data_IF_253539700769
#
_entry.id   IF_253539700769
#
_cell.length_a   1.000
_cell.length_b   1.000
_cell.length_c   1.000
_cell.angle_alpha   90.00
_cell.angle_beta   90.00
_cell.angle_gamma   90.00
#
_symmetry.space_group_name_H-M   'P 1'
#
loop_
_entity.id
_entity.type
_entity.pdbx_description
1 polymer ?
#
# COMPACT_ATOMS: atom_id res chain seq x y z
N UNK A 1 -6.47 -3.76 0.44
CA UNK A 1 -7.53 -3.45 -0.98
C UNK A 1 -7.23 -4.59 -1.45
N UNK A 2 -8.37 -4.82 -2.34
CA UNK A 2 -7.84 -5.79 -3.13
C UNK A 2 -8.27 -5.61 -4.73
N UNK A 3 -8.12 -6.43 -5.58
CA UNK A 3 -8.44 -6.21 -6.89
C UNK A 3 -6.85 -5.82 -7.58
N UNK A 4 -6.02 -5.71 -7.27
CA UNK A 4 -4.52 -5.44 -8.14
C UNK A 4 -4.12 -6.46 -9.14
N UNK A 5 -3.92 -7.58 -8.53
CA UNK A 5 -4.02 -8.83 -9.34
C UNK A 5 -4.68 -8.87 -10.45
N UNK A 6 -6.15 -9.23 -10.83
CA UNK A 6 -7.14 -8.73 -11.38
C UNK A 6 -6.85 -7.89 -12.43
N UNK A 7 -6.64 -6.72 -12.62
CA UNK A 7 -6.73 -5.36 -12.94
C UNK A 7 -5.44 -5.59 -13.68
N UNK A 8 -4.21 -6.22 -13.26
CA UNK A 8 -3.19 -6.75 -13.76
C UNK A 8 -3.33 -7.74 -15.15
N UNK A 9 -3.98 -8.57 -14.79
CA UNK A 9 -4.35 -9.62 -15.50
C UNK A 9 -5.16 -9.10 -16.68
N UNK A 10 -6.24 -8.63 -16.57
CA UNK A 10 -6.97 -7.77 -17.54
C UNK A 10 -6.10 -6.90 -18.81
N UNK A 11 -5.09 -6.97 -17.72
CA UNK A 11 -4.15 -5.83 -19.21
C UNK A 11 -2.79 -6.46 -19.53
N UNK A 12 -2.92 -7.81 -19.45
CA UNK A 12 -1.75 -8.72 -19.48
C UNK A 12 -0.19 -8.09 -18.75
N UNK A 13 -0.70 -7.57 -17.69
CA UNK A 13 0.84 -7.42 -17.07
C UNK A 13 0.64 -8.26 -15.33
N UNK A 14 1.88 -8.30 -15.16
CA UNK A 14 2.41 -9.11 -14.08
C UNK A 14 1.96 -8.76 -12.70
N UNK A 15 1.30 -9.42 -11.67
CA UNK A 15 0.63 -8.81 -10.55
C UNK A 15 1.41 -7.80 -10.00
N UNK A 16 3.03 -7.71 -10.02
CA UNK A 16 3.66 -6.52 -9.27
C UNK A 16 3.49 -5.33 -9.79
N UNK A 17 2.90 -4.95 -11.42
CA UNK A 17 2.48 -3.58 -11.61
C UNK A 17 0.84 -2.93 -11.26
N UNK A 18 0.26 -4.36 -10.89
CA UNK A 18 -1.35 -3.96 -10.36
C UNK A 18 -0.58 -3.59 -8.81
N UNK A 19 0.50 -4.15 -8.14
CA UNK A 19 0.83 -3.62 -6.58
C UNK A 19 1.19 -2.00 -6.93
N UNK A 20 1.98 -1.98 -7.87
CA UNK A 20 2.23 -0.85 -8.33
C UNK A 20 1.22 0.73 -8.73
N UNK A 21 0.18 0.29 -9.24
CA UNK A 21 -0.60 0.75 -9.84
C UNK A 21 -1.58 1.03 -8.60
N UNK A 22 -1.81 0.21 -7.36
CA UNK A 22 -2.58 0.26 -5.95
C UNK A 22 -1.64 1.33 -5.29
N UNK A 23 -0.31 0.85 -5.18
CA UNK A 23 0.55 2.45 -4.09
C UNK A 23 -0.33 3.67 -4.78
N UNK A 24 -0.13 4.18 -6.06
CA UNK A 24 -1.19 5.56 -6.52
C UNK A 24 -1.75 5.43 -5.83
N UNK A 25 -2.94 4.99 -5.87
CA UNK A 25 -4.12 4.89 -4.94
C UNK A 25 -4.48 5.05 -3.90
N UNK A 26 -3.66 4.47 -3.21
CA UNK A 26 -3.62 4.54 -1.78
C UNK A 26 -3.31 6.24 -2.01
N UNK A 27 -2.19 7.21 -2.16
CA UNK A 27 -1.60 7.77 -2.07
C UNK A 27 -2.33 8.87 -2.64
N UNK A 28 -3.83 8.59 -3.87
CA UNK A 28 -4.65 9.99 -3.92
C UNK A 28 -5.84 9.83 -2.84
N UNK A 29 -6.09 8.63 -2.07
CA UNK A 29 -7.31 8.12 -1.27
C UNK A 29 -6.50 9.03 0.27
N UNK A 30 -5.23 8.73 0.42
CA UNK A 30 -4.75 9.67 1.69
C UNK A 30 -4.71 11.10 1.56
N UNK A 31 -4.18 11.73 0.52
CA UNK A 31 -4.36 13.10 0.04
C UNK A 31 -5.68 13.54 0.02
N UNK A 32 -6.98 13.34 -0.54
CA UNK A 32 -8.35 13.36 -0.71
C UNK A 32 -8.48 13.02 0.98
N UNK A 33 -8.17 12.29 1.52
CA UNK A 33 -8.91 11.60 3.17
C UNK A 33 -8.80 13.22 4.12
N UNK A 34 -6.77 13.96 3.58
CA UNK A 34 -7.06 14.49 4.40
C UNK A 34 -8.03 15.73 4.33
N UNK A 35 -7.57 16.26 2.82
CA UNK A 35 -8.32 17.34 1.56
C UNK A 35 -10.15 16.93 2.72
N UNK A 36 -10.59 16.77 2.94
CA UNK A 36 -11.98 16.11 3.00
C UNK A 36 -12.07 16.29 4.14
N UNK A 37 -11.20 16.28 5.31
CA UNK A 37 -11.50 16.17 6.82
C UNK A 37 -11.37 15.15 7.61
N UNK A 38 -11.38 13.89 6.54
CA UNK A 38 -11.47 12.73 7.59
C UNK A 38 -9.95 12.39 8.69
N UNK A 39 -10.28 12.11 10.29
CA UNK A 39 -9.26 12.29 10.83
C UNK A 39 -8.54 10.56 10.91
N UNK A 40 -8.88 9.42 10.68
CA UNK A 40 -8.43 8.43 10.46
C UNK A 40 -8.62 7.39 9.44
N UNK A 41 -7.69 6.92 8.76
CA UNK A 41 -7.87 5.84 7.84
C UNK A 41 -6.98 5.05 8.16
N UNK A 42 -7.58 3.80 8.08
CA UNK A 42 -6.99 2.00 8.08
C UNK A 42 -7.03 1.60 6.73
N UNK A 43 -6.05 1.31 6.32
CA UNK A 43 -5.55 0.28 4.91
C UNK A 43 -5.32 -0.65 5.74
N UNK A 44 -5.93 -1.74 5.16
CA UNK A 44 -5.58 -2.86 5.04
C UNK A 44 -4.43 -3.42 4.00
N UNK A 45 -3.17 -3.24 4.40
CA UNK A 45 -2.22 -3.25 3.26
C UNK A 45 -1.68 -4.98 3.09
N UNK A 46 -1.51 -5.72 4.44
CA UNK A 46 -1.19 -7.34 4.06
C UNK A 46 -2.03 -8.25 5.80
N UNK A 47 -2.59 -8.74 4.43
CA UNK A 47 -2.94 -9.90 5.65
C UNK A 47 -2.21 -11.32 6.14
N UNK A 48 -2.95 -11.93 6.91
CA UNK A 48 -2.03 -13.55 7.44
C UNK A 48 -2.21 -14.17 6.41
N UNK A 49 -2.91 -14.40 5.58
CA UNK A 49 -3.40 -14.88 4.42
C UNK A 49 -2.06 -15.00 3.19
N UNK A 50 -2.07 -13.66 3.11
CA UNK A 50 -0.65 -12.99 2.25
C UNK A 50 1.02 -13.99 2.26
N UNK A 51 0.65 -14.22 3.74
CA UNK A 51 2.07 -15.62 3.91
C UNK A 51 2.24 -16.63 3.30
N UNK A 52 0.99 -17.13 2.50
CA UNK A 52 0.50 -18.38 1.55
C UNK A 52 0.64 -17.91 0.62
N UNK A 53 1.50 -16.40 -0.11
CA UNK A 53 1.77 -16.81 -1.48
C UNK A 53 3.16 -16.89 -1.17
N UNK A 54 3.36 -16.97 -2.90
CA UNK A 54 5.06 -17.76 -2.90
C UNK A 54 5.86 -16.51 -2.55
N UNK A 55 7.13 -16.55 -2.00
CA UNK A 55 8.22 -16.40 -1.04
C UNK A 55 8.96 -14.57 -2.09
N UNK A 56 8.56 -15.27 -3.12
CA UNK A 56 9.51 -14.01 -4.15
C UNK A 56 8.21 -12.52 -4.40
N UNK A 57 6.72 -12.85 -4.45
CA UNK A 57 5.80 -11.80 -4.12
C UNK A 57 5.25 -11.54 -3.21
N UNK A 58 5.30 -11.78 -1.60
CA UNK A 58 5.74 -11.33 -0.45
C UNK A 58 7.17 -10.26 -0.20
N UNK A 59 8.44 -10.74 -1.00
CA UNK A 59 9.54 -10.23 -1.08
C UNK A 59 9.02 -8.55 -1.84
N UNK A 60 8.25 -8.89 -2.76
CA UNK A 60 8.07 -7.87 -3.99
C UNK A 60 7.25 -6.92 -3.46
N UNK A 61 6.67 -7.35 -2.55
CA UNK A 61 5.37 -6.53 -1.71
C UNK A 61 6.04 -5.63 -0.67
N UNK A 62 6.59 -6.45 0.26
CA UNK A 62 7.97 -5.92 1.40
C UNK A 62 8.28 -4.70 0.93
N UNK A 63 9.07 -5.00 -0.20
CA UNK A 63 9.90 -3.76 -0.85
C UNK A 63 9.23 -2.88 -1.33
N UNK A 64 8.14 -2.90 -2.22
CA UNK A 64 7.04 -1.69 -2.63
C UNK A 64 6.64 -1.20 -1.21
N UNK A 65 6.05 -1.58 -0.57
CA UNK A 65 6.16 -1.16 0.86
C UNK A 65 6.99 0.23 1.37
N UNK A 66 8.22 -0.60 1.35
CA UNK A 66 9.40 0.50 1.95
C UNK A 66 9.67 1.60 0.91
N UNK A 67 10.00 1.06 -0.34
CA UNK A 67 9.89 2.19 -1.60
C UNK A 67 8.64 3.80 -1.46
N UNK A 68 7.47 2.86 -1.18
CA UNK A 68 6.51 4.09 -1.17
C UNK A 68 6.70 4.58 0.18
N UNK A 69 6.60 4.02 1.48
CA UNK A 69 6.98 5.26 2.61
C UNK A 69 7.90 5.94 2.12
N UNK A 70 9.48 5.41 2.08
CA UNK A 70 10.03 6.34 1.68
C UNK A 70 9.90 7.93 1.01
N UNK A 71 9.31 7.38 -0.08
CA UNK A 71 8.32 8.19 -1.12
C UNK A 71 7.67 9.24 -0.33
N UNK A 72 6.75 8.87 -0.11
CA UNK A 72 5.65 9.55 0.74
C UNK A 72 6.17 10.42 2.39
N UNK A 73 7.29 9.97 2.77
CA UNK A 73 7.97 10.34 4.09
C UNK A 73 7.83 12.08 3.92
N UNK A 74 8.44 12.72 2.69
CA UNK A 74 8.59 14.29 3.20
C UNK A 74 6.74 14.82 3.01
N UNK A 75 6.15 14.12 2.09
CA UNK A 75 4.58 14.53 1.98
C UNK A 75 3.83 14.71 3.34
N UNK A 76 4.04 13.19 3.90
CA UNK A 76 2.83 13.11 5.02
C UNK A 76 3.48 14.39 6.45
N UNK A 77 4.70 14.65 6.19
CA UNK A 77 5.16 15.03 7.16
C UNK A 77 4.73 16.54 6.87
N UNK A 78 4.91 17.07 5.36
CA UNK A 78 4.61 18.43 5.47
C UNK A 78 3.01 18.72 5.24
N UNK A 79 2.45 17.68 5.47
CA UNK A 79 0.42 17.60 5.76
C UNK A 79 0.31 17.57 7.06
N UNK A 80 1.19 16.94 7.51
CA UNK A 80 0.81 16.91 9.35
C UNK A 80 0.39 15.55 9.21
N UNK A 81 0.51 14.15 8.39
CA UNK A 81 -0.28 13.17 8.45
C UNK A 81 0.94 12.35 9.02
N UNK A 82 -0.07 11.53 10.44
CA UNK A 82 0.48 10.69 11.12
C UNK A 82 0.29 9.08 10.77
N UNK A 83 1.54 8.54 10.23
CA UNK A 83 1.53 7.40 9.81
C UNK A 83 1.58 6.14 11.16
N UNK A 84 0.90 5.43 11.75
CA UNK A 84 0.88 4.48 12.51
C UNK A 84 0.90 2.70 11.78
N UNK A 85 1.64 1.71 12.13
CA UNK A 85 1.25 0.49 11.96
C UNK A 85 0.64 -0.26 12.89
N UNK A 86 -0.31 -1.12 12.63
CA UNK A 86 -1.23 -2.03 13.36
C UNK A 86 -1.34 -3.72 12.61
N UNK A 87 -0.62 -4.61 13.73
CA UNK A 87 -0.55 -5.79 13.56
C UNK A 87 0.89 -6.48 14.23
N UNK A 88 1.42 -7.59 13.71
CA UNK A 88 1.84 -7.83 13.91
C UNK A 88 3.69 -7.86 13.30
N UNK A 89 4.28 -6.70 13.82
CA UNK A 89 5.26 -5.92 12.91
C UNK A 89 6.32 -6.97 13.93
N UNK A 90 6.59 -7.83 14.31
CA UNK A 90 7.84 -8.45 14.90
C UNK A 90 8.32 -9.86 14.48
N UNK A 91 7.57 -10.22 13.46
CA UNK A 91 7.47 -11.77 13.22
C UNK A 91 8.74 -12.07 11.92
#
# INVERSE_FOLDING_TARGET
MDGNGRWAKQRLFNRIKGHEKGVQTVREIVRTSREIGIAHLTLYAFSTENWQRPKYEIDALMALLVKFLKSEKKEMMDKNIRLNAIGQIER
#
